data_IF_931692857320
#
_entry.id   IF_931692857320
#
_cell.length_a   1.000
_cell.length_b   1.000
_cell.length_c   1.000
_cell.angle_alpha   90.00
_cell.angle_beta   90.00
_cell.angle_gamma   90.00
#
_symmetry.space_group_name_H-M   'P 1'
#
loop_
_entity.id
_entity.type
_entity.pdbx_description
1 polymer ?
#
# COMPACT_ATOMS: atom_id res chain seq x y z
N UNK A 1 -34.37 -12.99 -10.10
CA UNK A 1 -33.40 -12.25 -10.24
C UNK A 1 -32.76 -12.71 -8.91
N UNK A 2 -31.48 -13.95 -9.08
CA UNK A 2 -31.10 -14.22 -7.47
C UNK A 2 -30.16 -13.16 -7.63
N UNK A 3 -30.46 -12.60 -5.89
CA UNK A 3 -29.84 -12.09 -5.75
C UNK A 3 -28.15 -12.77 -5.39
N UNK A 4 -27.16 -11.49 -5.70
CA UNK A 4 -25.59 -11.55 -5.39
C UNK A 4 -25.83 -11.56 -3.88
N UNK A 5 -25.30 -12.56 -3.52
CA UNK A 5 -24.71 -11.98 -1.66
C UNK A 5 -23.20 -12.13 -1.74
N UNK A 6 -22.77 -11.08 -1.23
CA UNK A 6 -21.42 -11.01 -1.01
C UNK A 6 -20.80 -11.99 0.00
N UNK A 7 -19.67 -12.46 -0.07
CA UNK A 7 -19.32 -13.29 0.28
C UNK A 7 -18.00 -12.54 1.71
N UNK A 8 -18.61 -12.81 2.91
CA UNK A 8 -17.51 -11.66 4.25
C UNK A 8 -16.24 -11.72 4.05
N UNK A 9 -15.58 -12.92 3.89
CA UNK A 9 -14.28 -13.40 3.18
C UNK A 9 -13.74 -12.69 2.58
N UNK A 10 -14.54 -12.34 1.34
CA UNK A 10 -14.10 -11.71 0.46
C UNK A 10 -13.78 -9.91 0.76
N UNK A 11 -14.85 -9.46 2.12
CA UNK A 11 -14.76 -7.87 1.63
C UNK A 11 -12.88 -7.26 2.54
N UNK A 12 -12.25 -6.42 1.47
CA UNK A 12 -11.42 -6.26 1.80
C UNK A 12 -11.05 -5.44 3.52
N UNK A 13 -9.84 -6.18 3.90
CA UNK A 13 -9.92 -5.62 5.26
C UNK A 13 -10.77 -6.40 6.61
N UNK A 14 -11.14 -7.30 6.02
CA UNK A 14 -12.22 -8.31 7.23
C UNK A 14 -11.49 -9.20 7.39
N UNK A 15 -11.47 -10.04 7.91
CA UNK A 15 -9.96 -10.39 8.91
C UNK A 15 -10.90 -11.87 9.05
N UNK A 16 -10.24 -13.27 8.82
CA UNK A 16 -10.88 -14.56 8.57
C UNK A 16 -11.50 -14.80 9.87
N UNK A 17 -10.99 -14.26 11.15
CA UNK A 17 -11.49 -14.64 12.25
C UNK A 17 -12.68 -13.87 12.67
N UNK A 18 -13.03 -12.31 12.00
CA UNK A 18 -14.44 -11.47 11.66
C UNK A 18 -15.73 -12.43 11.17
N UNK A 19 -15.28 -12.75 10.17
CA UNK A 19 -15.96 -13.49 8.94
C UNK A 19 -16.71 -14.82 9.29
N UNK A 20 -15.23 -15.69 10.34
CA UNK A 20 -15.81 -16.57 11.04
C UNK A 20 -16.96 -16.91 12.13
N UNK A 21 -16.41 -15.58 12.95
CA UNK A 21 -17.74 -15.07 13.93
C UNK A 21 -19.24 -14.90 13.18
N UNK A 22 -19.09 -13.75 11.98
CA UNK A 22 -20.29 -13.45 11.74
C UNK A 22 -21.32 -14.95 11.65
N UNK A 23 -20.72 -15.59 10.56
CA UNK A 23 -20.49 -16.95 10.43
C UNK A 23 -21.75 -17.68 11.33
N UNK A 24 -20.72 -17.76 12.15
CA UNK A 24 -21.18 -19.18 13.44
C UNK A 24 -22.35 -17.96 14.50
N UNK A 25 -22.45 -16.49 14.00
CA UNK A 25 -23.80 -16.04 14.44
C UNK A 25 -24.62 -16.04 13.69
N UNK A 26 -24.79 -16.79 12.15
CA UNK A 26 -25.75 -17.03 11.65
C UNK A 26 -26.01 -15.75 10.55
N UNK A 27 -24.60 -15.25 10.59
CA UNK A 27 -24.86 -14.34 9.24
C UNK A 27 -23.84 -14.83 7.97
N UNK A 28 -24.57 -15.04 7.29
CA UNK A 28 -23.96 -16.44 6.06
C UNK A 28 -22.80 -15.26 4.98
N UNK A 29 -23.31 -14.02 4.94
CA UNK A 29 -23.24 -12.98 3.73
C UNK A 29 -23.17 -11.75 4.13
N UNK A 30 -22.53 -10.80 3.50
CA UNK A 30 -22.44 -9.01 3.74
C UNK A 30 -23.88 -8.58 4.26
N UNK A 31 -25.29 -9.34 3.22
CA UNK A 31 -26.20 -8.28 3.29
C UNK A 31 -27.40 -9.17 4.22
N UNK A 32 -26.95 -10.45 5.30
CA UNK A 32 -26.96 -10.93 6.06
C UNK A 32 -27.51 -9.62 7.31
N UNK A 33 -26.02 -9.06 7.73
CA UNK A 33 -25.91 -8.00 8.10
C UNK A 33 -26.72 -6.96 8.43
N UNK A 34 -27.57 -6.61 7.22
CA UNK A 34 -28.37 -5.30 7.48
C UNK A 34 -29.32 -5.78 8.83
N UNK A 35 -29.35 -4.26 9.57
CA UNK A 35 -30.33 -4.25 10.91
C UNK A 35 -29.75 -4.64 11.75
N UNK A 36 -28.33 -5.55 11.78
CA UNK A 36 -28.08 -6.64 12.58
C UNK A 36 -27.25 -5.47 13.85
N UNK A 37 -27.61 -5.05 14.98
CA UNK A 37 -26.77 -4.66 16.08
C UNK A 37 -25.47 -4.70 16.11
N UNK A 38 -25.35 -3.18 16.09
CA UNK A 38 -23.36 -3.00 16.06
C UNK A 38 -23.30 -3.20 17.34
N UNK A 39 -23.52 -3.18 18.60
CA UNK A 39 -22.98 -3.47 19.88
C UNK A 39 -22.81 -5.27 20.17
N UNK A 40 -24.53 -6.08 19.70
CA UNK A 40 -24.07 -7.37 19.83
C UNK A 40 -23.10 -8.15 18.80
N UNK A 41 -22.87 -7.38 17.78
CA UNK A 41 -21.61 -8.02 16.75
C UNK A 41 -20.43 -7.85 17.26
N UNK A 42 -19.75 -6.41 17.88
CA UNK A 42 -18.67 -6.15 18.62
C UNK A 42 -18.25 -6.97 19.89
N UNK A 43 -19.40 -7.21 20.64
CA UNK A 43 -19.67 -8.46 21.63
C UNK A 43 -18.90 -9.64 20.85
N UNK A 44 -18.89 -10.12 20.08
CA UNK A 44 -18.64 -11.88 19.65
C UNK A 44 -17.25 -11.58 18.98
N UNK A 45 -16.41 -12.97 19.83
CA UNK A 45 -14.68 -13.18 19.72
C UNK A 45 -14.74 -13.20 18.44
N UNK A 46 -13.18 -12.69 18.20
CA UNK A 46 -12.72 -12.29 16.82
C UNK A 46 -13.35 -11.42 16.04
N UNK A 47 -14.49 -9.91 16.44
CA UNK A 47 -14.86 -9.18 15.32
C UNK A 47 -14.39 -7.86 16.69
N UNK A 48 -13.45 -6.94 15.69
CA UNK A 48 -12.94 -5.71 16.25
C UNK A 48 -13.61 -4.57 15.59
N UNK A 49 -13.75 -3.39 16.04
CA UNK A 49 -14.08 -2.25 15.56
C UNK A 49 -13.76 -1.99 14.35
N UNK A 50 -12.23 -2.09 13.67
CA UNK A 50 -11.69 -2.02 12.43
C UNK A 50 -12.82 -2.80 11.61
N UNK A 51 -13.04 -4.36 11.77
CA UNK A 51 -13.71 -5.02 10.90
C UNK A 51 -15.20 -4.17 10.92
N UNK A 52 -15.63 -4.01 11.79
CA UNK A 52 -17.48 -3.43 11.66
C UNK A 52 -17.41 -2.35 11.29
N UNK A 53 -16.22 -1.20 11.01
CA UNK A 53 -15.56 -0.24 10.25
C UNK A 53 -16.04 -0.41 8.91
N UNK A 54 -15.49 -1.27 8.68
CA UNK A 54 -15.62 -2.13 6.71
C UNK A 54 -16.56 -2.96 6.37
N UNK A 55 -17.48 -3.86 7.43
CA UNK A 55 -18.82 -3.96 7.21
C UNK A 55 -20.17 -2.90 7.05
N UNK A 56 -19.86 -1.75 7.52
CA UNK A 56 -20.69 -0.63 7.65
C UNK A 56 -20.22 -0.02 6.90
N UNK A 57 -19.55 0.24 6.16
CA UNK A 57 -19.00 0.43 4.84
C UNK A 57 -19.36 0.52 3.66
N UNK A 58 -19.51 -1.31 3.96
CA UNK A 58 -19.77 -2.25 2.78
C UNK A 58 -21.52 -2.32 2.65
N UNK A 59 -21.84 -2.32 3.63
CA UNK A 59 -23.33 -2.37 3.58
C UNK A 59 -23.93 -0.97 3.38
N UNK A 60 -23.50 0.23 3.50
CA UNK A 60 -23.81 1.58 3.20
C UNK A 60 -23.81 1.86 1.58
N UNK A 61 -22.27 1.12 0.83
CA UNK A 61 -22.35 1.30 -0.67
C UNK A 61 -23.55 0.63 -1.25
N UNK A 62 -23.85 -0.35 -0.45
CA UNK A 62 -25.39 -1.22 -1.19
C UNK A 62 -26.66 -0.81 -0.86
N UNK A 63 -26.88 0.62 0.25
CA UNK A 63 -28.11 1.08 0.80
C UNK A 63 -28.21 0.63 2.32
N UNK A 64 -27.49 -0.43 2.93
CA UNK A 64 -27.97 -1.14 3.86
C UNK A 64 -27.11 -0.65 4.93
N UNK A 65 -27.50 -0.78 6.20
CA UNK A 65 -27.00 -0.31 7.73
C UNK A 65 -27.10 -1.17 8.52
N UNK A 66 -25.99 -1.56 9.48
CA UNK A 66 -26.11 -1.88 10.98
C UNK A 66 -27.49 -1.48 11.51
N UNK A 67 -27.63 -1.66 12.91
CA UNK A 67 -28.74 -0.95 13.53
C UNK A 67 -27.98 -0.78 15.13
N UNK A 68 -28.62 0.16 15.53
CA UNK A 68 -27.86 1.00 17.22
C UNK A 68 -27.02 1.92 17.35
N UNK A 69 -26.08 2.14 18.19
CA UNK A 69 -25.18 3.24 18.38
C UNK A 69 -23.83 2.84 17.27
N UNK A 70 -23.91 2.92 15.72
CA UNK A 70 -22.83 2.72 14.72
C UNK A 70 -22.00 3.97 15.40
N UNK A 71 -21.18 3.90 15.14
CA UNK A 71 -19.98 4.84 15.55
C UNK A 71 -19.72 5.12 14.03
N UNK A 72 -19.69 6.94 13.46
CA UNK A 72 -18.93 6.90 12.19
C UNK A 72 -18.13 7.03 12.23
N UNK A 73 -17.08 6.61 10.93
CA UNK A 73 -15.77 6.16 10.64
C UNK A 73 -15.05 6.93 10.61
N UNK A 74 -13.60 7.39 11.77
CA UNK A 74 -12.94 8.20 11.96
C UNK A 74 -11.99 8.10 10.75
N UNK A 75 -11.56 9.37 9.57
CA UNK A 75 -11.16 10.08 9.16
C UNK A 75 -9.41 9.66 9.73
N UNK A 76 -8.48 8.52 9.10
CA UNK A 76 -7.19 7.93 9.68
C UNK A 76 -6.40 8.61 8.68
N UNK A 77 -6.79 8.94 7.53
CA UNK A 77 -5.40 9.62 6.06
C UNK A 77 -4.57 10.46 7.04
N UNK A 78 -3.64 9.96 6.27
CA UNK A 78 -1.83 10.76 6.40
C UNK A 78 -2.05 12.02 5.34
N UNK A 79 -1.49 13.16 5.53
CA UNK A 79 -0.93 13.76 4.97
C UNK A 79 -0.14 13.80 4.16
N UNK A 80 0.40 13.99 2.63
CA UNK A 80 1.60 13.56 1.94
C UNK A 80 1.82 15.01 1.08
N UNK A 81 2.86 15.60 1.08
CA UNK A 81 3.28 16.67 0.66
C UNK A 81 4.38 16.09 -0.64
N UNK A 82 4.93 16.94 -1.69
CA UNK A 82 6.48 16.52 -2.57
C UNK A 82 7.00 18.04 -1.41
N UNK A 83 8.29 17.08 -1.70
CA UNK A 83 9.55 17.52 -1.17
C UNK A 83 9.61 17.38 0.53
N UNK A 84 10.71 17.75 1.02
CA UNK A 84 11.46 17.59 2.26
C UNK A 84 11.22 18.45 3.24
N UNK A 85 10.79 18.36 4.53
CA UNK A 85 10.50 19.28 5.63
C UNK A 85 11.57 19.25 6.45
N UNK A 86 12.81 18.54 6.61
CA UNK A 86 13.20 18.08 7.45
C UNK A 86 12.65 17.74 8.72
N UNK A 87 11.89 17.66 9.45
CA UNK A 87 10.83 17.27 10.29
C UNK A 87 10.79 15.88 10.33
N UNK A 88 11.42 14.72 11.01
CA UNK A 88 11.17 13.34 11.33
C UNK A 88 11.42 13.04 12.75
N UNK A 89 9.87 12.41 12.92
CA UNK A 89 10.49 11.06 14.41
C UNK A 89 11.58 10.55 14.60
N UNK A 90 12.23 10.63 15.93
CA UNK A 90 13.82 10.37 16.17
C UNK A 90 13.89 9.23 15.66
N UNK A 91 13.07 8.61 15.86
CA UNK A 91 13.62 6.42 15.71
C UNK A 91 13.44 6.47 14.17
N UNK A 92 12.60 7.17 13.12
CA UNK A 92 13.00 7.50 11.98
C UNK A 92 14.80 7.28 11.54
N UNK A 93 15.04 6.25 10.85
CA UNK A 93 16.84 5.90 10.68
C UNK A 93 16.82 6.01 9.29
N UNK A 94 15.57 5.42 8.27
CA UNK A 94 15.84 5.62 6.72
C UNK A 94 15.93 7.20 6.57
N UNK A 95 17.29 8.03 6.03
CA UNK A 95 16.68 9.35 5.51
C UNK A 95 17.89 9.41 4.07
N UNK A 96 17.61 10.22 3.18
CA UNK A 96 18.60 10.52 2.14
C UNK A 96 19.96 10.72 2.19
N UNK A 97 21.04 9.76 1.58
CA UNK A 97 22.28 10.26 1.39
C UNK A 97 22.71 11.38 0.21
N UNK A 98 23.89 10.74 -0.09
CA UNK A 98 24.05 11.87 -1.28
C UNK A 98 24.76 10.66 -2.43
N UNK A 99 25.15 10.90 -3.57
CA UNK A 99 25.39 10.57 -4.58
C UNK A 99 26.63 9.32 -4.21
N UNK A 100 27.56 9.62 -3.36
CA UNK A 100 28.60 9.03 -3.39
C UNK A 100 28.08 6.97 -2.62
N UNK A 101 26.97 7.52 -1.57
CA UNK A 101 26.67 6.27 -1.07
C UNK A 101 25.82 5.37 -2.00
N UNK A 102 24.72 5.77 -2.96
CA UNK A 102 24.58 4.77 -4.20
C UNK A 102 25.28 4.52 -4.80
N UNK A 103 26.43 5.43 -4.99
CA UNK A 103 27.64 4.49 -6.03
C UNK A 103 28.33 3.34 -4.94
N UNK A 104 28.52 3.52 -3.96
CA UNK A 104 28.99 2.56 -2.82
C UNK A 104 28.10 1.82 -2.86
N UNK A 105 26.88 1.79 -2.29
CA UNK A 105 25.61 0.68 -1.95
C UNK A 105 25.90 0.10 -3.43
N UNK A 106 25.47 0.15 -4.60
CA UNK A 106 26.17 -0.59 -5.85
C UNK A 106 27.31 -1.31 -5.94
N UNK A 107 28.39 -0.75 -5.92
CA UNK A 107 28.83 -1.53 -5.72
C UNK A 107 29.53 -3.02 -4.98
N UNK A 108 28.71 -2.69 -4.10
CA UNK A 108 28.62 -3.94 -3.10
C UNK A 108 27.53 -4.84 -3.96
N UNK A 109 26.69 -4.72 -4.73
CA UNK A 109 26.02 -5.47 -4.98
C UNK A 109 26.59 -6.75 -5.84
N UNK A 110 25.93 -7.93 -5.65
CA UNK A 110 26.37 -8.93 -6.49
C UNK A 110 26.00 -8.50 -8.23
N UNK A 111 26.65 -9.38 -8.92
CA UNK A 111 26.25 -8.97 -10.34
C UNK A 111 24.98 -8.93 -11.23
N UNK A 112 24.60 -10.04 -10.45
CA UNK A 112 22.96 -10.37 -10.62
C UNK A 112 22.30 -9.24 -10.23
N UNK A 113 22.71 -8.65 -9.12
CA UNK A 113 21.73 -7.70 -8.10
C UNK A 113 21.92 -6.64 -8.53
N UNK A 114 23.12 -6.45 -8.85
CA UNK A 114 23.72 -4.94 -9.73
C UNK A 114 23.30 -4.81 -11.38
N UNK A 115 23.12 -6.30 -12.13
CA UNK A 115 22.31 -6.01 -13.61
C UNK A 115 21.00 -5.66 -12.96
N UNK A 116 20.02 -6.61 -11.78
CA UNK A 116 18.68 -5.96 -11.63
C UNK A 116 18.04 -4.58 -11.48
N UNK A 117 19.28 -3.80 -10.74
CA UNK A 117 19.45 -2.55 -10.35
C UNK A 117 19.99 -1.21 -11.27
N UNK A 118 20.49 -2.16 -12.09
CA UNK A 118 20.17 -0.93 -13.49
C UNK A 118 19.37 -1.30 -14.67
N UNK A 119 18.76 -2.03 -14.85
CA UNK A 119 17.74 -2.03 -15.39
C UNK A 119 16.26 -1.44 -14.85
N UNK A 120 16.08 -1.51 -13.40
CA UNK A 120 15.42 -0.34 -12.97
C UNK A 120 15.44 0.79 -12.35
N UNK A 121 16.97 1.33 -12.37
CA UNK A 121 17.16 2.90 -12.59
C UNK A 121 16.99 3.38 -14.32
N UNK A 122 17.25 2.28 -14.76
CA UNK A 122 16.67 3.01 -16.47
C UNK A 122 15.33 3.37 -16.02
N UNK A 123 14.58 2.16 -16.11
CA UNK A 123 12.79 2.35 -16.17
C UNK A 123 12.62 3.61 -15.39
N UNK A 124 12.98 3.37 -13.94
CA UNK A 124 12.49 4.56 -12.72
C UNK A 124 12.96 6.10 -13.50
N UNK A 125 14.58 6.34 -13.66
CA UNK A 125 14.73 7.47 -14.12
C UNK A 125 14.28 7.92 -15.65
N UNK A 126 13.92 6.83 -16.24
CA UNK A 126 13.12 7.60 -17.36
C UNK A 126 11.13 8.02 -17.25
N UNK A 127 10.77 7.20 -16.43
CA UNK A 127 9.35 7.82 -15.62
C UNK A 127 8.95 8.85 -15.25
N UNK A 128 10.35 9.12 -14.07
CA UNK A 128 10.25 10.25 -12.70
C UNK A 128 10.87 11.46 -14.21
N UNK A 129 12.48 11.28 -14.72
CA UNK A 129 12.92 12.58 -14.88
C UNK A 129 14.06 12.61 -13.88
N UNK A 130 13.94 12.14 -13.00
CA UNK A 130 14.57 12.71 -11.89
C UNK A 130 16.24 11.33 -11.72
N UNK A 131 17.14 12.35 -10.94
CA UNK A 131 18.38 11.33 -10.30
C UNK A 131 18.15 10.39 -9.10
N UNK A 132 18.46 9.23 -9.20
CA UNK A 132 18.33 8.68 -7.38
C UNK A 132 19.38 8.83 -6.40
N UNK A 133 18.55 8.75 -5.65
CA UNK A 133 19.69 9.09 -4.18
C UNK A 133 19.15 7.82 -3.69
N UNK A 134 20.06 7.02 -2.45
CA UNK A 134 20.34 5.98 -1.54
C UNK A 134 19.52 6.61 -0.41
N UNK A 135 18.66 6.10 0.47
CA UNK A 135 18.23 6.04 1.24
C UNK A 135 17.92 4.64 2.23
N UNK A 136 18.77 5.09 3.45
CA UNK A 136 19.47 4.43 4.31
C UNK A 136 20.43 3.22 3.98
N UNK A 137 19.96 1.85 4.11
CA UNK A 137 21.18 1.07 3.79
C UNK A 137 20.96 0.63 2.04
N UNK A 138 19.96 0.85 1.75
CA UNK A 138 19.50 -0.61 0.48
C UNK A 138 18.21 -0.10 -0.57
N UNK A 139 17.65 0.80 0.10
CA UNK A 139 16.73 1.85 -0.86
C UNK A 139 17.17 2.85 -1.78
N UNK A 140 16.91 2.57 -2.77
CA UNK A 140 17.14 3.76 -4.17
C UNK A 140 15.82 4.40 -4.36
N UNK A 141 15.76 5.78 -3.69
CA UNK A 141 14.39 6.62 -4.37
C UNK A 141 14.41 7.54 -4.99
N UNK A 142 13.43 8.25 -5.46
CA UNK A 142 13.43 9.49 -6.37
C UNK A 142 12.29 10.20 -5.75
N UNK A 143 12.65 11.62 -6.34
CA UNK A 143 11.80 12.77 -5.32
C UNK A 143 12.36 12.55 -3.74
N UNK A 144 11.05 13.61 -3.09
CA UNK A 144 10.76 13.78 -2.23
C UNK A 144 9.32 13.59 -1.72
N UNK A 145 9.36 13.42 -0.29
CA UNK A 145 7.76 13.81 0.04
C UNK A 145 7.96 13.40 1.56
N UNK A 146 7.61 14.14 2.28
CA UNK A 146 6.69 14.60 3.40
C UNK A 146 5.47 13.83 4.32
N UNK A 147 5.35 12.77 5.05
CA UNK A 147 3.98 12.39 5.59
C UNK A 147 3.53 12.84 6.91
N UNK A 148 2.64 12.96 7.30
CA UNK A 148 2.40 13.02 8.35
C UNK A 148 1.10 12.47 9.07
N UNK A 149 1.01 10.76 9.71
CA UNK A 149 -0.13 10.35 9.75
C UNK A 149 -1.05 10.76 10.75
N UNK A 150 -2.43 10.37 10.79
CA UNK A 150 -3.22 10.83 11.39
C UNK A 150 -3.42 10.96 13.32
N UNK A 151 -2.10 9.76 13.67
CA UNK A 151 -1.30 10.33 15.00
C UNK A 151 -0.51 11.83 15.13
N UNK A 152 -0.57 11.78 14.34
CA UNK A 152 0.29 13.34 14.36
C UNK A 152 2.05 12.71 14.05
N UNK A 153 2.54 11.52 13.87
CA UNK A 153 3.74 11.10 13.47
C UNK A 153 4.22 11.53 12.12
N UNK A 154 5.17 12.34 12.20
CA UNK A 154 5.74 12.78 10.18
C UNK A 154 7.29 12.03 10.25
N UNK A 155 7.33 12.00 8.70
CA UNK A 155 8.47 11.86 8.50
C UNK A 155 8.86 11.87 7.20
N UNK A 156 10.14 12.45 6.94
CA UNK A 156 10.43 12.45 5.15
C UNK A 156 10.84 11.30 4.70
N UNK A 157 10.23 10.79 3.36
CA UNK A 157 11.03 10.06 2.16
C UNK A 157 10.89 9.92 0.97
N UNK A 158 11.45 9.50 0.50
CA UNK A 158 11.31 9.40 -1.53
C UNK A 158 9.64 9.11 -1.83
N UNK A 159 9.59 9.64 -3.27
CA UNK A 159 8.20 9.55 -3.55
C UNK A 159 8.08 8.16 -4.19
N UNK A 160 8.86 7.66 -4.68
CA UNK A 160 8.46 6.04 -5.84
C UNK A 160 10.27 5.80 -5.32
N UNK A 161 10.49 4.43 -5.52
CA UNK A 161 11.77 3.34 -5.11
C UNK A 161 11.44 2.08 -5.43
N UNK A 162 12.63 1.71 -5.58
CA UNK A 162 12.90 0.41 -5.39
C UNK A 162 14.72 -0.41 -4.21
N UNK A 163 13.85 -1.36 -3.73
CA UNK A 163 15.46 -2.05 -3.30
C UNK A 163 15.58 -3.20 -3.66
N UNK A 164 17.20 -3.50 -4.21
CA UNK A 164 17.26 -4.77 -5.00
C UNK A 164 17.68 -5.29 -4.16
N UNK A 165 16.81 -5.98 -3.13
CA UNK A 165 16.93 -6.85 -2.16
C UNK A 165 17.32 -8.56 -2.40
N UNK A 166 18.34 -9.61 -1.74
CA UNK A 166 18.66 -10.50 -2.05
C UNK A 166 17.66 -11.79 -2.48
N UNK A 167 16.48 -11.22 -1.91
CA UNK A 167 15.23 -12.38 -1.76
C UNK A 167 14.69 -12.36 -3.01
N UNK A 168 14.03 -10.94 -3.06
CA UNK A 168 12.73 -10.51 -3.86
C UNK A 168 13.50 -8.60 -4.30
N UNK A 169 13.13 -8.57 -5.73
CA UNK A 169 12.96 -6.84 -5.26
C UNK A 169 11.55 -6.59 -4.79
N UNK A 170 11.63 -4.99 -3.99
CA UNK A 170 10.82 -4.13 -3.35
C UNK A 170 10.66 -3.00 -4.51
N UNK A 171 9.38 -2.87 -5.18
CA UNK A 171 8.71 -1.32 -5.49
C UNK A 171 8.49 -0.43 -4.47
N UNK A 172 8.43 0.34 -4.00
CA UNK A 172 7.60 1.55 -3.73
C UNK A 172 7.46 2.50 -4.04
N UNK A 173 5.93 3.58 -3.78
CA UNK A 173 5.35 4.49 -4.12
C UNK A 173 4.57 3.96 -5.23
N UNK A 174 4.13 3.22 -5.59
CA UNK A 174 3.42 2.46 -6.93
C UNK A 174 2.14 2.50 -7.15
N UNK A 175 1.84 1.92 -5.62
CA UNK A 175 0.42 1.35 -5.59
C UNK A 175 -0.88 2.60 -4.94
N UNK A 176 -0.15 3.89 -4.68
CA UNK A 176 -1.27 5.15 -4.60
C UNK A 176 -1.91 5.34 -5.95
N UNK A 177 -1.38 4.77 -6.90
CA UNK A 177 -1.61 5.19 -8.46
C UNK A 177 -3.23 4.86 -8.16
N UNK A 178 -3.97 6.11 -9.01
CA UNK A 178 -5.38 5.58 -9.44
C UNK A 178 -5.30 4.55 -10.54
N UNK A 179 -4.46 4.34 -11.27
CA UNK A 179 -3.98 3.18 -12.35
C UNK A 179 -3.37 1.47 -11.97
N UNK A 180 -2.94 1.90 -10.64
CA UNK A 180 -2.80 0.57 -9.74
C UNK A 180 -3.55 -0.69 -10.18
N UNK A 181 -4.75 -0.42 -9.73
CA UNK A 181 -5.96 -1.78 -10.19
C UNK A 181 -6.14 -1.96 -11.60
N UNK A 182 -5.91 -1.34 -12.47
CA UNK A 182 -5.81 -2.11 -13.98
C UNK A 182 -4.43 -2.17 -14.54
N UNK A 183 -3.44 -1.59 -14.13
CA UNK A 183 -1.73 -2.00 -14.84
C UNK A 183 -1.49 -3.16 -13.65
N UNK A 184 -1.65 -3.05 -12.45
CA UNK A 184 -1.26 -4.21 -11.89
C UNK A 184 -1.65 -5.49 -12.37
N UNK A 185 -2.82 -5.69 -12.60
CA UNK A 185 -3.49 -7.26 -13.40
C UNK A 185 -2.72 -7.46 -14.42
N UNK A 186 -1.93 -6.69 -15.31
CA UNK A 186 -0.95 -7.14 -16.05
C UNK A 186 0.54 -7.27 -16.36
N UNK A 187 0.63 -6.73 -15.02
CA UNK A 187 2.36 -6.34 -14.65
C UNK A 187 3.26 -7.55 -14.87
N UNK A 188 2.49 -8.74 -14.57
CA UNK A 188 3.28 -10.04 -14.20
C UNK A 188 3.13 -10.34 -12.85
N UNK A 189 4.05 -11.63 -12.81
CA UNK A 189 3.97 -12.04 -11.67
C UNK A 189 4.47 -11.55 -10.29
N UNK A 190 3.73 -10.59 -9.52
CA UNK A 190 4.10 -10.00 -7.81
C UNK A 190 3.44 -10.47 -7.04
N UNK A 191 3.84 -9.46 -5.96
CA UNK A 191 2.98 -9.53 -4.95
C UNK A 191 2.93 -8.27 -3.81
N UNK A 192 1.74 -8.16 -3.26
CA UNK A 192 1.67 -6.77 -3.29
C UNK A 192 1.00 -6.83 -1.40
N UNK A 193 1.83 -6.27 -0.94
CA UNK A 193 1.76 -5.74 0.42
C UNK A 193 0.88 -4.63 0.97
N UNK A 194 1.03 -4.03 2.04
CA UNK A 194 0.16 -2.43 2.20
C UNK A 194 1.27 -1.57 1.48
N UNK A 195 2.58 -1.69 1.60
CA UNK A 195 2.78 -0.67 1.73
C UNK A 195 4.10 -0.69 0.28
N UNK A 196 4.48 -1.81 -0.11
CA UNK A 196 4.93 -2.10 -1.22
C UNK A 196 4.52 -3.92 -1.70
N UNK A 197 5.53 -3.60 -3.21
CA UNK A 197 5.14 -4.45 -4.50
C UNK A 197 6.54 -5.10 -4.35
N UNK A 198 6.12 -6.71 -4.65
CA UNK A 198 7.78 -7.67 -4.54
C UNK A 198 7.66 -8.31 -5.80
N UNK A 199 8.86 -8.31 -6.89
CA UNK A 199 9.22 -9.40 -8.04
C UNK A 199 10.41 -9.58 -7.52
N UNK A 200 9.92 -11.00 -8.04
CA UNK A 200 11.75 -12.17 -8.06
C UNK A 200 12.47 -11.42 -8.84
N UNK A 201 12.35 -10.75 -9.67
CA UNK A 201 13.65 -10.24 -10.72
C UNK A 201 13.01 -9.91 -12.13
N UNK A 202 13.33 -9.05 -12.57
CA UNK A 202 12.69 -7.61 -13.77
C UNK A 202 12.38 -8.48 -14.84
N UNK A 203 12.46 -10.09 -15.35
CA UNK A 203 12.12 -10.77 -15.92
C UNK A 203 10.41 -11.27 -15.53
N UNK A 204 10.26 -10.95 -14.55
CA UNK A 204 9.19 -11.50 -14.17
C UNK A 204 7.67 -10.86 -14.06
N UNK A 205 8.09 -9.47 -15.17
CA UNK A 205 7.21 -8.12 -14.99
C UNK A 205 7.40 -8.02 -16.39
N UNK A 206 6.25 -6.96 -16.92
CA UNK A 206 6.21 -5.96 -17.93
C UNK A 206 6.89 -4.51 -17.65
N UNK A 207 8.05 -4.47 -18.04
CA UNK A 207 8.83 -3.20 -17.89
C UNK A 207 8.24 -1.83 -18.25
N UNK A 208 7.79 -1.85 -19.63
CA UNK A 208 6.61 -0.90 -19.93
C UNK A 208 5.27 -0.79 -19.32
N UNK A 209 5.13 -2.00 -18.54
CA UNK A 209 3.73 -1.22 -17.45
C UNK A 209 4.15 -0.84 -16.23
N UNK A 210 5.29 -1.65 -15.95
CA UNK A 210 5.84 -1.05 -14.66
C UNK A 210 5.78 0.96 -14.49
N UNK A 211 6.70 1.24 -16.14
CA UNK A 211 7.04 2.48 -15.94
C UNK A 211 5.93 3.24 -15.85
N UNK A 212 4.32 2.16 -16.71
CA UNK A 212 3.15 3.60 -16.40
C UNK A 212 2.96 3.58 -15.22
N UNK A 213 3.20 2.52 -14.85
CA UNK A 213 2.55 2.79 -12.94
C UNK A 213 3.45 3.34 -12.41
N UNK A 214 4.82 4.05 -12.75
CA UNK A 214 5.75 4.66 -11.94
C UNK A 214 5.48 5.95 -12.18
N UNK A 215 5.37 6.14 -13.77
CA UNK A 215 4.75 7.78 -14.27
C UNK A 215 3.89 8.18 -13.71
N UNK A 216 2.27 7.61 -13.73
CA UNK A 216 1.34 7.81 -12.98
C UNK A 216 1.19 7.99 -11.27
N UNK A 217 1.71 7.31 -10.46
CA UNK A 217 2.01 7.51 -9.39
C UNK A 217 3.03 8.73 -9.17
N UNK A 218 3.89 8.84 -10.23
CA UNK A 218 4.92 10.50 -10.28
C UNK A 218 4.18 11.94 -9.95
N UNK A 219 2.87 11.13 -11.36
CA UNK A 219 2.35 12.77 -11.62
C UNK A 219 0.94 12.76 -10.93
N UNK A 220 0.54 12.33 -10.23
CA UNK A 220 -0.59 12.03 -9.17
C UNK A 220 0.19 12.87 -7.75
N UNK A 221 1.40 12.69 -7.63
CA UNK A 221 1.88 12.83 -6.20
C UNK A 221 2.20 12.09 -5.04
N UNK A 222 2.56 12.20 -4.41
CA UNK A 222 2.81 11.19 -3.28
C UNK A 222 1.67 10.96 -2.53
N UNK A 223 0.97 9.72 -2.10
CA UNK A 223 0.22 9.45 -0.88
C UNK A 223 0.41 8.28 -0.54
N UNK A 224 -0.87 8.29 0.63
CA UNK A 224 -0.23 7.05 1.56
C UNK A 224 -1.38 6.06 1.00
N UNK A 225 -0.50 4.66 0.96
CA UNK A 225 -1.08 3.56 0.81
C UNK A 225 -2.59 2.85 1.81
N UNK A 226 -3.44 2.81 1.12
CA UNK A 226 -4.82 2.91 1.27
C UNK A 226 -5.19 1.55 2.12
#
# INVERSE_FOLDING_TARGET
MTKQHTELSALPGVGKPAARAFAEAGYAHLEALDGADYAALLALHGVGKRGLERVQAALVERGLSLSGDVPASEDRSGTWTVGNTGQSAADIKTQAGDERDLEEYLATLSERRYGHAQTLLDVFGRATGEEPVLWGPSMIGYGEAHYVYATGREGDTFRVGFSPRTAKLSLYGIQGSSRWDTLSAVLGKHTSSVSCVYVNKPEDIDLEVLEELIRAAWEEGPGGCA
#
